data_IF_513391462837
#
_entry.id   IF_513391462837
#
_cell.length_a   1.000
_cell.length_b   1.000
_cell.length_c   1.000
_cell.angle_alpha   90.00
_cell.angle_beta   90.00
_cell.angle_gamma   90.00
#
_symmetry.space_group_name_H-M   'P 1'
#
loop_
_entity.id
_entity.type
_entity.pdbx_description
1 polymer ?
#
# COMPACT_ATOMS: atom_id res chain seq x y z
N UNK A 1 18.99 -33.37 16.49
CA UNK A 1 17.86 -32.96 16.87
C UNK A 1 17.75 -32.23 15.28
N UNK A 2 16.71 -32.00 14.58
CA UNK A 2 15.54 -31.58 13.75
C UNK A 2 15.83 -30.75 13.86
N UNK A 3 15.98 -29.30 13.52
CA UNK A 3 15.03 -27.43 13.27
C UNK A 3 14.09 -27.88 12.21
N UNK A 4 13.15 -27.48 13.63
CA UNK A 4 11.47 -27.64 13.02
C UNK A 4 11.49 -26.66 11.63
N UNK A 5 10.70 -26.94 10.44
CA UNK A 5 10.20 -26.06 9.54
C UNK A 5 9.65 -25.04 10.00
N UNK A 6 10.07 -24.00 9.17
CA UNK A 6 9.57 -22.60 9.05
C UNK A 6 7.54 -23.06 9.09
N UNK A 7 6.78 -21.95 9.74
CA UNK A 7 5.46 -21.95 9.50
C UNK A 7 5.31 -21.82 7.62
N UNK A 8 4.48 -21.66 6.69
CA UNK A 8 3.54 -21.56 5.69
C UNK A 8 3.70 -19.78 5.82
N UNK A 9 3.76 -19.28 4.60
CA UNK A 9 3.67 -17.91 4.21
C UNK A 9 2.35 -17.29 4.04
N UNK A 10 1.44 -16.91 4.89
CA UNK A 10 -0.18 -16.62 4.30
C UNK A 10 -0.49 -15.06 4.02
N UNK A 11 0.58 -14.25 4.03
CA UNK A 11 0.57 -12.75 3.76
C UNK A 11 -0.49 -12.83 2.59
N UNK A 12 0.48 -13.16 1.31
CA UNK A 12 -0.42 -13.18 -0.10
C UNK A 12 -1.34 -13.71 -0.20
N UNK A 13 -1.95 -15.05 0.25
CA UNK A 13 -2.41 -16.28 0.69
C UNK A 13 -4.40 -15.73 1.22
N UNK A 14 -3.66 -15.34 2.04
CA UNK A 14 -4.73 -14.59 3.24
C UNK A 14 -5.16 -13.57 3.71
N UNK A 15 -3.75 -13.06 4.17
CA UNK A 15 -3.92 -11.46 5.21
C UNK A 15 -4.19 -10.55 4.20
N UNK A 16 -3.36 -10.38 2.72
CA UNK A 16 -3.55 -9.46 2.03
C UNK A 16 -4.89 -9.50 1.31
N UNK A 17 -5.59 -10.43 0.64
CA UNK A 17 -6.75 -10.63 0.52
C UNK A 17 -7.72 -9.58 1.36
N UNK A 18 -7.98 -9.93 2.67
CA UNK A 18 -8.44 -9.76 3.74
C UNK A 18 -8.14 -8.14 3.98
N UNK A 19 -7.06 -7.77 3.73
CA UNK A 19 -6.93 -6.47 3.97
C UNK A 19 -7.29 -5.33 2.80
N UNK A 20 -7.38 -5.69 1.61
CA UNK A 20 -7.96 -5.31 0.46
C UNK A 20 -9.26 -5.39 1.00
N UNK A 21 -9.98 -5.85 1.42
CA UNK A 21 -11.50 -6.26 1.51
C UNK A 21 -11.89 -5.21 1.99
N UNK A 22 -10.85 -5.35 3.86
CA UNK A 22 -11.39 -4.27 4.77
C UNK A 22 -11.02 -2.70 4.25
N UNK A 23 -10.49 -2.52 3.38
CA UNK A 23 -10.11 -1.14 2.72
C UNK A 23 -10.82 -0.85 1.89
N UNK A 24 -11.43 -1.35 1.31
CA UNK A 24 -12.28 -1.23 -0.08
C UNK A 24 -13.96 -0.55 0.54
N UNK A 25 -14.40 -1.52 1.64
CA UNK A 25 -15.83 -1.59 2.34
C UNK A 25 -15.02 -0.06 3.45
N UNK A 26 -13.95 0.10 4.31
CA UNK A 26 -13.55 1.52 4.58
C UNK A 26 -13.71 2.96 3.72
N UNK A 27 -13.37 2.47 2.42
CA UNK A 27 -13.10 3.62 1.33
C UNK A 27 -14.84 4.06 0.43
N UNK A 28 -15.21 3.07 0.64
CA UNK A 28 -16.77 2.66 -0.44
C UNK A 28 -17.68 2.39 0.41
N UNK A 29 -17.90 2.70 1.82
CA UNK A 29 -18.86 2.09 2.84
C UNK A 29 -20.43 1.94 2.10
N UNK A 30 -21.25 0.94 1.67
CA UNK A 30 -22.32 0.75 0.88
C UNK A 30 -23.54 0.99 2.09
N UNK A 31 -23.14 1.03 3.64
CA UNK A 31 -24.22 0.80 4.96
C UNK A 31 -23.69 1.80 5.90
N UNK A 32 -22.91 2.62 5.72
CA UNK A 32 -22.28 3.72 6.61
C UNK A 32 -20.81 3.17 7.12
N UNK A 33 -20.30 4.16 8.07
CA UNK A 33 -18.83 3.87 8.07
C UNK A 33 -18.81 3.24 9.53
N UNK A 34 -17.41 2.04 9.50
CA UNK A 34 -16.97 0.81 9.77
C UNK A 34 -17.85 -0.32 10.00
N UNK A 35 -17.25 -0.93 8.88
CA UNK A 35 -17.68 -2.83 8.31
C UNK A 35 -17.47 -3.70 9.56
N UNK A 36 -18.79 -3.95 9.48
CA UNK A 36 -18.44 -5.98 10.53
C UNK A 36 -17.63 -6.52 9.84
N UNK A 37 -17.48 -7.45 10.55
CA UNK A 37 -16.43 -8.74 10.18
C UNK A 37 -16.98 -9.49 9.55
N UNK A 38 -18.38 -9.69 9.57
CA UNK A 38 -19.69 -9.99 8.34
C UNK A 38 -19.89 -9.57 6.99
N UNK A 39 -19.21 -8.49 7.06
CA UNK A 39 -19.16 -8.16 5.74
C UNK A 39 -17.78 -8.00 4.70
N UNK A 40 -16.83 -8.38 5.63
CA UNK A 40 -15.36 -8.61 5.02
C UNK A 40 -15.77 -10.28 4.71
N UNK A 41 -16.09 -10.72 5.01
CA UNK A 41 -16.07 -12.19 4.80
C UNK A 41 -16.34 -12.26 3.21
N UNK A 42 -17.21 -12.21 2.92
CA UNK A 42 -17.75 -12.52 1.13
C UNK A 42 -17.26 -11.29 0.34
N UNK A 43 -16.40 -10.00 1.05
CA UNK A 43 -16.07 -9.37 0.18
C UNK A 43 -14.65 -9.47 -0.35
N UNK A 44 -13.77 -11.08 0.54
CA UNK A 44 -12.33 -11.32 0.77
C UNK A 44 -12.50 -12.60 -0.02
N UNK A 45 -13.83 -13.14 -0.29
CA UNK A 45 -13.60 -14.40 -0.97
C UNK A 45 -13.40 -15.75 0.02
N UNK A 46 -12.85 -15.28 1.10
CA UNK A 46 -12.16 -16.44 1.92
C UNK A 46 -13.77 -17.11 2.96
N UNK A 47 -12.37 -18.17 3.81
CA UNK A 47 -13.99 -18.75 4.59
C UNK A 47 -13.56 -17.79 5.93
N UNK A 48 -14.55 -18.28 7.15
CA UNK A 48 -14.65 -17.38 8.05
C UNK A 48 -13.88 -17.53 9.03
N UNK A 49 -13.12 -18.57 9.31
CA UNK A 49 -11.92 -18.85 10.37
C UNK A 49 -10.79 -17.96 10.01
N UNK A 50 -10.13 -17.74 8.54
CA UNK A 50 -9.26 -17.53 8.23
C UNK A 50 -9.25 -16.14 8.06
N UNK A 51 -10.81 -15.18 7.67
CA UNK A 51 -11.09 -14.19 7.71
C UNK A 51 -10.66 -13.70 9.55
N UNK A 52 -11.00 -14.42 10.53
CA UNK A 52 -10.81 -14.03 11.76
C UNK A 52 -9.24 -13.70 11.63
N UNK A 53 -8.69 -15.45 12.00
CA UNK A 53 -7.23 -15.03 11.54
C UNK A 53 -6.27 -14.07 10.97
N UNK A 54 -7.03 -13.54 10.03
CA UNK A 54 -6.14 -12.12 9.00
C UNK A 54 -6.58 -11.14 10.18
N UNK A 55 -7.78 -11.03 10.14
CA UNK A 55 -8.06 -9.69 10.68
C UNK A 55 -7.34 -9.54 11.99
N UNK A 56 -6.80 -10.39 13.39
CA UNK A 56 -6.61 -10.61 14.51
C UNK A 56 -4.91 -9.91 13.92
N UNK A 57 -4.59 -10.77 13.47
CA UNK A 57 -3.16 -10.54 12.83
C UNK A 57 -2.58 -9.16 11.95
N UNK A 58 -3.28 -8.63 11.76
CA UNK A 58 -3.59 -7.28 10.72
C UNK A 58 -3.98 -6.26 11.86
N UNK A 59 -5.04 -6.24 12.91
CA UNK A 59 -5.21 -5.63 13.62
C UNK A 59 -3.82 -5.52 15.12
N UNK A 60 -3.35 -6.64 15.30
CA UNK A 60 -1.99 -6.77 15.61
C UNK A 60 -0.84 -6.02 15.24
N UNK A 61 -0.92 -6.04 13.68
CA UNK A 61 0.22 -5.62 13.49
C UNK A 61 0.35 -4.15 12.80
N UNK A 62 -1.24 -3.44 13.46
CA UNK A 62 -1.05 -1.87 13.39
C UNK A 62 -1.60 -1.51 11.85
N UNK A 63 -1.48 -2.54 10.95
CA UNK A 63 -2.18 -2.10 9.74
C UNK A 63 -3.96 -1.76 9.69
N UNK A 64 -4.74 -2.21 10.75
CA UNK A 64 -6.18 -2.08 10.76
C UNK A 64 -6.36 -1.40 12.05
N UNK A 65 -7.14 -0.55 12.61
CA UNK A 65 -8.02 -0.38 14.01
C UNK A 65 -9.27 -0.94 13.93
N UNK A 66 -9.50 -2.33 15.02
CA UNK A 66 -10.70 -2.91 15.06
C UNK A 66 -11.57 -2.24 16.63
N UNK A 67 -13.30 -2.13 16.82
CA UNK A 67 -13.09 -2.07 17.41
C UNK A 67 -13.88 -3.80 18.33
N UNK A 68 -13.57 -4.09 19.80
CA UNK A 68 -14.26 -5.61 20.18
C UNK A 68 -15.22 -5.28 20.64
N UNK A 69 -15.85 -6.81 21.37
CA UNK A 69 -16.29 -6.75 22.07
C UNK A 69 -15.98 -7.14 23.45
N UNK A 70 -16.86 -7.16 24.20
CA UNK A 70 -16.39 -7.69 25.78
C UNK A 70 -15.72 -9.39 26.18
N UNK A 71 -15.53 -9.82 24.88
CA UNK A 71 -14.72 -11.32 24.90
C UNK A 71 -13.62 -11.35 23.78
N UNK A 72 -13.62 -9.90 23.67
CA UNK A 72 -12.30 -9.79 22.61
C UNK A 72 -12.32 -9.89 21.71
N UNK A 73 -13.33 -10.56 20.37
CA UNK A 73 -14.13 -10.64 19.39
C UNK A 73 -14.13 -9.01 18.59
N UNK A 74 -13.50 -9.28 17.03
CA UNK A 74 -13.48 -8.20 16.21
C UNK A 74 -15.22 -7.80 15.53
N UNK A 75 -15.71 -7.02 16.52
CA UNK A 75 -17.30 -6.67 15.83
C UNK A 75 -17.11 -5.30 14.46
N UNK A 76 -16.04 -4.67 14.09
CA UNK A 76 -15.99 -3.38 13.43
C UNK A 76 -14.61 -2.91 13.44
N UNK A 77 -14.31 -2.66 12.07
CA UNK A 77 -13.00 -2.17 11.54
C UNK A 77 -13.18 -0.31 11.38
N UNK A 78 -12.34 0.28 12.16
CA UNK A 78 -12.78 1.75 12.65
C UNK A 78 -11.84 2.80 11.33
N UNK A 79 -11.07 2.64 10.83
CA UNK A 79 -9.70 2.60 9.91
C UNK A 79 -8.85 1.84 9.36
N UNK A 80 -7.93 2.31 8.54
CA UNK A 80 -6.62 1.47 7.87
C UNK A 80 -5.41 2.51 8.05
N UNK A 81 -4.47 2.16 8.12
CA UNK A 81 -2.88 2.50 8.82
C UNK A 81 -2.72 3.44 7.28
N UNK A 82 -1.63 4.29 7.05
CA UNK A 82 -1.44 4.74 5.64
C UNK A 82 -0.58 4.21 4.87
N UNK A 83 0.10 3.03 6.13
CA UNK A 83 0.93 1.93 5.40
C UNK A 83 0.21 0.83 4.37
N UNK A 84 -1.15 0.10 5.03
CA UNK A 84 -2.19 -0.33 4.29
C UNK A 84 -2.70 0.28 3.53
N UNK A 85 -2.75 1.48 3.30
CA UNK A 85 -3.97 2.16 2.43
C UNK A 85 -2.71 2.07 0.91
N UNK A 86 -1.57 1.92 1.44
CA UNK A 86 -0.15 1.70 -0.11
C UNK A 86 -0.43 -0.11 -0.17
N UNK A 87 -0.35 -0.64 0.31
CA UNK A 87 -0.42 -2.00 0.48
C UNK A 87 -1.34 -2.71 -0.49
N UNK A 88 -2.73 -1.74 -0.05
CA UNK A 88 -4.07 -2.47 -0.84
C UNK A 88 -4.06 -1.39 -2.08
N UNK A 89 -3.10 -0.65 -2.46
CA UNK A 89 -2.94 0.41 -3.92
C UNK A 89 -4.01 1.78 -3.95
N UNK A 90 -4.63 2.06 -2.47
CA UNK A 90 -5.53 2.98 -2.21
C UNK A 90 -4.90 4.51 -2.20
N UNK A 91 -2.92 4.92 -2.15
CA UNK A 91 -3.02 5.20 -1.67
C UNK A 91 -1.19 5.09 -2.51
N UNK A 92 -0.20 6.48 -2.93
CA UNK A 92 0.75 5.57 -4.09
C UNK A 92 1.73 5.20 -3.08
N UNK A 93 2.59 4.29 -3.92
CA UNK A 93 4.09 3.97 -3.06
C UNK A 93 5.18 4.56 -3.89
N UNK A 94 6.29 4.72 -3.20
CA UNK A 94 7.72 5.56 -3.78
C UNK A 94 7.57 4.79 -5.36
N UNK A 95 7.83 3.46 -5.26
CA UNK A 95 7.43 2.82 -6.50
C UNK A 95 6.78 3.38 -7.87
N UNK A 96 5.60 3.36 -7.76
CA UNK A 96 4.47 3.66 -8.60
C UNK A 96 4.73 5.75 -8.36
N UNK A 97 5.27 6.21 -7.82
CA UNK A 97 5.39 7.89 -8.36
C UNK A 97 6.80 8.01 -8.27
N UNK A 98 7.54 7.31 -8.24
CA UNK A 98 8.80 6.89 -9.49
C UNK A 98 8.68 6.87 -11.21
N UNK A 99 7.80 5.60 -10.97
CA UNK A 99 7.20 5.43 -12.27
C UNK A 99 6.28 7.07 -13.46
N UNK A 100 5.51 7.13 -12.22
CA UNK A 100 4.73 8.50 -12.80
C UNK A 100 6.16 9.73 -12.89
N UNK A 101 7.16 9.61 -12.16
CA UNK A 101 7.72 10.83 -12.47
C UNK A 101 8.49 10.94 -13.91
N UNK A 102 9.29 9.64 -14.40
CA UNK A 102 9.65 8.85 -15.75
C UNK A 102 8.33 9.41 -16.68
N UNK A 103 7.09 8.83 -16.72
CA UNK A 103 5.98 9.00 -17.35
C UNK A 103 5.88 10.40 -17.91
N UNK A 104 5.86 11.01 -16.75
CA UNK A 104 5.74 12.73 -16.75
C UNK A 104 6.72 13.86 -17.80
N UNK A 105 8.27 12.95 -16.97
CA UNK A 105 9.65 13.99 -17.95
C UNK A 105 9.16 13.65 -19.28
N UNK A 106 8.91 12.24 -19.91
CA UNK A 106 8.74 11.54 -21.49
C UNK A 106 7.91 13.03 -22.00
N UNK A 107 6.49 12.78 -21.46
CA UNK A 107 5.31 13.48 -21.69
C UNK A 107 5.97 14.97 -21.67
N UNK A 108 6.52 15.56 -20.88
CA UNK A 108 7.21 17.30 -21.07
C UNK A 108 8.03 17.08 -22.20
N UNK A 109 9.12 15.97 -22.39
CA UNK A 109 10.27 16.17 -23.87
C UNK A 109 8.92 16.06 -25.05
N UNK A 110 8.40 15.29 -25.42
CA UNK A 110 7.37 15.09 -26.12
C UNK A 110 6.23 16.42 -26.46
N UNK A 111 5.58 17.40 -25.85
CA UNK A 111 5.33 18.20 -25.70
C UNK A 111 5.92 19.47 -25.53
N UNK A 112 7.44 19.26 -25.79
CA UNK A 112 8.24 20.75 -25.48
C UNK A 112 7.66 21.95 -26.54
N UNK A 113 7.58 23.09 -26.44
CA UNK A 113 7.41 24.25 -27.62
C UNK A 113 8.83 24.25 -28.71
N UNK A 114 9.85 24.07 -27.79
CA UNK A 114 11.00 24.35 -28.38
C UNK A 114 11.76 22.85 -28.25
N UNK A 115 12.98 22.72 -29.41
CA UNK A 115 14.07 21.53 -29.07
C UNK A 115 15.00 21.91 -27.67
N UNK A 116 15.06 23.18 -27.49
CA UNK A 116 16.14 23.20 -26.37
C UNK A 116 15.48 22.90 -24.63
N UNK A 117 13.82 23.13 -25.41
CA UNK A 117 13.14 22.12 -23.61
C UNK A 117 12.93 20.82 -24.05
N UNK A 118 12.43 20.43 -25.34
CA UNK A 118 12.45 19.17 -25.57
C UNK A 118 13.54 18.19 -24.75
N UNK A 119 14.72 18.80 -25.74
CA UNK A 119 16.37 17.94 -24.84
C UNK A 119 16.33 18.06 -23.96
N UNK A 120 16.54 19.17 -22.99
CA UNK A 120 16.61 19.43 -21.00
C UNK A 120 15.50 18.22 -20.63
N UNK A 121 14.26 17.98 -20.86
CA UNK A 121 13.62 17.36 -20.82
C UNK A 121 13.77 15.47 -21.00
N UNK A 122 14.34 15.42 -22.01
CA UNK A 122 14.99 14.26 -22.43
C UNK A 122 16.17 13.89 -21.47
N UNK A 123 16.98 14.51 -21.85
CA UNK A 123 18.43 14.48 -20.89
C UNK A 123 17.96 14.09 -19.20
N UNK A 124 16.63 14.64 -18.53
CA UNK A 124 16.52 14.21 -17.56
C UNK A 124 15.56 13.15 -17.27
N UNK A 125 14.91 12.63 -18.62
CA UNK A 125 14.25 11.86 -18.34
C UNK A 125 15.24 10.26 -18.56
N UNK A 126 16.28 10.20 -19.28
CA UNK A 126 17.21 9.61 -19.33
C UNK A 126 17.88 9.44 -17.99
N UNK A 127 18.95 10.25 -17.58
CA UNK A 127 19.55 10.05 -16.58
C UNK A 127 18.33 10.23 -15.20
N UNK A 128 17.21 10.17 -15.24
CA UNK A 128 15.82 9.32 -14.26
C UNK A 128 16.30 7.84 -14.21
N UNK A 129 16.11 7.77 -15.91
CA UNK A 129 15.92 6.31 -16.20
C UNK A 129 17.00 5.07 -15.61
N UNK A 130 18.54 6.02 -15.91
CA UNK A 130 19.54 5.43 -15.13
C UNK A 130 19.79 4.91 -14.06
N UNK A 131 18.83 5.69 -13.10
CA UNK A 131 19.09 5.41 -11.49
C UNK A 131 18.24 4.09 -11.46
N UNK A 132 17.46 3.78 -12.18
CA UNK A 132 16.53 2.57 -11.79
C UNK A 132 15.42 2.25 -10.99
N UNK A 133 14.77 1.36 -10.87
CA UNK A 133 13.26 1.72 -10.46
C UNK A 133 13.78 1.55 -8.70
N UNK A 134 14.62 0.76 -8.40
CA UNK A 134 14.62 0.79 -6.86
C UNK A 134 15.34 1.91 -6.35
N UNK A 135 16.68 2.36 -6.70
CA UNK A 135 17.35 3.36 -6.17
C UNK A 135 15.90 4.06 -6.44
N UNK A 136 15.45 4.87 -7.65
CA UNK A 136 14.32 5.87 -7.67
C UNK A 136 13.47 5.63 -6.74
N UNK A 137 12.71 4.38 -6.37
CA UNK A 137 12.09 4.32 -5.27
C UNK A 137 12.66 4.55 -3.72
N UNK A 138 13.69 4.53 -3.66
CA UNK A 138 14.16 5.02 -2.41
C UNK A 138 14.18 6.75 -2.77
N UNK A 139 14.77 7.55 -3.77
CA UNK A 139 14.27 8.73 -3.67
C UNK A 139 13.03 9.31 -3.34
N UNK A 140 11.77 8.71 -3.69
CA UNK A 140 10.87 9.23 -3.39
C UNK A 140 10.38 8.79 -2.38
N UNK A 141 10.72 7.40 -1.77
CA UNK A 141 10.87 7.61 -0.40
C UNK A 141 11.20 8.42 0.73
N UNK A 142 12.11 9.02 0.09
CA UNK A 142 12.74 9.73 0.96
C UNK A 142 12.01 11.68 0.75
N UNK A 143 11.36 11.97 -0.08
CA UNK A 143 10.10 12.86 -1.15
C UNK A 143 9.12 12.95 -0.54
N UNK A 144 8.47 11.78 -0.89
CA UNK A 144 6.97 11.29 -0.04
C UNK A 144 7.12 11.30 1.45
N UNK A 145 7.77 10.48 2.01
CA UNK A 145 7.93 9.90 3.69
C UNK A 145 8.01 10.94 4.94
N UNK A 146 9.02 12.01 4.06
CA UNK A 146 9.15 13.42 5.02
C UNK A 146 9.80 13.27 5.88
N UNK A 147 10.84 12.75 5.79
CA UNK A 147 12.05 12.76 6.48
C UNK A 147 13.70 13.26 5.87
N UNK A 148 13.89 14.47 5.74
CA UNK A 148 15.57 15.28 5.74
C UNK A 148 15.43 15.08 7.14
N UNK A 149 16.66 13.73 7.87
CA UNK A 149 17.57 14.40 8.94
C UNK A 149 18.50 15.52 8.19
N UNK A 150 18.57 17.00 8.96
CA UNK A 150 19.14 17.46 8.69
C UNK A 150 20.56 17.01 9.39
N UNK A 151 21.89 16.69 8.50
CA UNK A 151 23.02 16.45 9.37
C UNK A 151 23.24 18.15 10.51
N UNK A 152 23.92 17.38 11.79
CA UNK A 152 24.85 18.34 12.61
C UNK A 152 26.11 17.87 12.23
#
# INVERSE_FOLDING_TARGET
MTTPLPLADTWFTRDLPVLRAIARLIDAPPHGSAPYLGAVVPASGLPKPDVVGAANALVTAGYVEALTNHAGEIVRFTTISGEARRLTGLWPTPQTEWERLLEQAEARATGAMSDLERERWRAFADAAAAVGPDAGALLMSALIGGYVPRAR
#
